data_IF_185017349497
#
_entry.id   IF_185017349497
#
_cell.length_a   1.000
_cell.length_b   1.000
_cell.length_c   1.000
_cell.angle_alpha   90.00
_cell.angle_beta   90.00
_cell.angle_gamma   90.00
#
_symmetry.space_group_name_H-M   'P 1'
#
loop_
_entity.id
_entity.type
_entity.pdbx_description
1 polymer ?
#
# COMPACT_ATOMS: atom_id res chain seq x y z
N UNK A 1 -9.54 11.78 13.17
CA UNK A 1 -9.75 10.27 11.12
C UNK A 1 -8.93 11.42 10.64
N UNK A 2 -7.62 10.19 10.65
CA UNK A 2 -7.03 10.12 9.76
C UNK A 2 -7.36 10.18 8.22
N UNK A 3 -7.19 10.75 7.02
CA UNK A 3 -7.56 10.54 5.99
C UNK A 3 -6.67 10.11 4.63
N UNK A 4 -7.34 9.84 3.94
CA UNK A 4 -6.65 9.47 2.39
C UNK A 4 -6.20 10.76 1.93
N UNK A 5 -4.09 10.16 1.98
CA UNK A 5 -3.60 11.47 1.15
C UNK A 5 -3.48 11.33 -0.38
N UNK A 6 -3.70 11.88 -1.33
CA UNK A 6 -3.65 12.00 -2.88
C UNK A 6 -1.92 11.49 -3.00
N UNK A 7 -2.01 10.10 -3.94
CA UNK A 7 -0.87 9.48 -4.19
C UNK A 7 0.55 10.09 -5.07
N UNK A 8 1.36 10.23 -4.10
CA UNK A 8 3.09 10.89 -5.56
C UNK A 8 2.42 10.00 -6.75
N UNK A 9 3.26 10.28 -7.85
CA UNK A 9 2.87 9.45 -9.02
C UNK A 9 4.58 9.28 -9.21
N UNK A 10 4.77 8.36 -10.18
CA UNK A 10 6.09 8.52 -10.46
C UNK A 10 6.29 9.14 -11.87
N UNK A 11 7.33 9.44 -12.11
CA UNK A 11 7.57 9.97 -13.47
C UNK A 11 8.06 9.45 -14.70
N UNK A 12 7.55 8.99 -15.53
CA UNK A 12 7.95 8.26 -16.72
C UNK A 12 8.85 8.74 -17.39
N UNK A 13 9.92 7.64 -17.26
CA UNK A 13 11.26 7.99 -18.18
C UNK A 13 12.18 6.92 -18.77
N UNK A 14 12.48 6.80 -19.66
CA UNK A 14 13.24 5.80 -20.63
C UNK A 14 13.62 4.60 -19.74
N UNK A 15 14.83 5.54 -19.05
CA UNK A 15 15.65 4.84 -18.48
C UNK A 15 15.29 4.96 -16.89
N UNK A 16 15.68 4.61 -15.56
CA UNK A 16 15.56 4.59 -14.21
C UNK A 16 16.72 5.33 -14.51
N UNK A 17 16.66 5.96 -13.31
CA UNK A 17 17.89 7.15 -12.84
C UNK A 17 18.98 6.08 -11.80
N UNK A 18 20.03 6.62 -12.36
CA UNK A 18 21.47 5.70 -11.55
C UNK A 18 21.86 6.97 -10.43
N UNK A 19 22.92 6.28 -9.70
CA UNK A 19 23.66 7.06 -8.52
C UNK A 19 23.42 6.98 -7.04
N UNK A 20 24.16 7.55 -6.37
CA UNK A 20 23.56 7.20 -4.67
C UNK A 20 22.45 7.62 -4.33
N UNK A 21 22.13 9.10 -5.02
CA UNK A 21 20.70 9.81 -4.75
C UNK A 21 19.47 8.98 -4.71
N UNK A 22 19.48 7.96 -5.51
CA UNK A 22 18.53 7.08 -6.03
C UNK A 22 18.09 5.32 -5.36
N UNK A 23 16.86 5.39 -4.64
CA UNK A 23 16.30 4.00 -4.33
C UNK A 23 15.97 3.22 -5.43
N UNK A 24 15.91 1.89 -5.72
CA UNK A 24 15.22 1.06 -6.72
C UNK A 24 14.60 0.50 -6.08
N UNK A 25 13.14 0.18 -6.24
CA UNK A 25 12.35 -0.69 -5.60
C UNK A 25 11.48 -1.57 -6.81
N UNK A 26 10.53 -3.09 -6.38
CA UNK A 26 10.07 -3.65 -7.54
C UNK A 26 9.19 -2.60 -7.90
N UNK A 27 8.78 -2.49 -9.38
CA UNK A 27 7.24 -2.09 -9.62
C UNK A 27 6.76 -3.33 -9.85
N UNK A 28 5.58 -3.59 -8.83
CA UNK A 28 4.22 -4.37 -8.82
C UNK A 28 3.18 -4.13 -9.66
N UNK A 29 2.66 -4.87 -10.19
CA UNK A 29 1.30 -4.82 -10.86
C UNK A 29 -0.04 -5.21 -9.78
N UNK A 30 -0.46 -4.25 -9.31
CA UNK A 30 -1.90 -4.14 -8.38
C UNK A 30 -2.89 -3.30 -8.41
N UNK A 31 -3.32 -3.05 -7.37
CA UNK A 31 -4.28 -1.47 -6.58
C UNK A 31 -3.39 -1.51 -5.94
N UNK A 32 -2.72 -0.04 -6.10
CA UNK A 32 -2.74 0.89 -5.18
C UNK A 32 -3.88 1.43 -4.28
N UNK A 33 -3.05 1.34 -2.83
CA UNK A 33 -4.19 0.92 -1.89
C UNK A 33 -3.31 1.98 -0.91
N UNK A 34 -3.83 2.57 -0.04
CA UNK A 34 -3.66 3.33 1.34
C UNK A 34 -3.94 2.51 2.65
N UNK A 35 -3.33 1.52 3.26
CA UNK A 35 -3.98 1.16 4.43
C UNK A 35 -3.73 1.97 5.67
N UNK A 36 -4.71 2.67 6.34
CA UNK A 36 -5.10 3.88 7.30
C UNK A 36 -5.64 3.01 8.63
N UNK A 37 -4.45 3.52 9.86
CA UNK A 37 -4.49 2.52 10.90
C UNK A 37 -5.15 3.82 11.76
N UNK A 38 -5.87 3.59 12.97
CA UNK A 38 -6.31 4.43 13.65
C UNK A 38 -6.88 3.82 14.85
N UNK A 39 -6.60 3.73 16.21
CA UNK A 39 -7.71 3.64 17.36
C UNK A 39 -7.72 1.87 17.54
N UNK A 40 -7.12 1.31 16.96
CA UNK A 40 -6.99 -0.58 17.17
C UNK A 40 -7.98 -0.33 15.64
N UNK A 41 -8.45 0.17 14.80
CA UNK A 41 -8.78 -0.56 13.87
C UNK A 41 -8.38 0.15 12.25
N UNK A 42 -8.47 -0.29 11.25
CA UNK A 42 -8.05 -0.23 9.96
C UNK A 42 -8.74 -0.06 8.59
N UNK A 43 -7.90 0.57 7.98
CA UNK A 43 -9.34 0.98 6.62
C UNK A 43 -8.22 0.52 5.52
N UNK A 44 -8.38 0.34 4.02
CA UNK A 44 -8.07 0.03 3.07
C UNK A 44 -8.35 1.33 1.93
N UNK A 45 -8.04 1.96 1.51
CA UNK A 45 -8.15 3.23 0.64
C UNK A 45 -7.80 2.75 -0.78
N UNK A 46 -8.33 2.80 -1.79
CA UNK A 46 -7.90 2.45 -3.20
C UNK A 46 -7.30 3.92 -3.39
N UNK A 47 -6.64 3.76 -4.40
CA UNK A 47 -5.68 5.32 -5.30
C UNK A 47 -7.13 6.20 -5.56
N UNK A 48 -8.53 5.88 -5.76
CA UNK A 48 -9.46 6.96 -6.03
C UNK A 48 -10.35 7.06 -5.17
N UNK A 49 -9.86 7.12 -3.86
CA UNK A 49 -10.39 7.17 -2.73
C UNK A 49 -11.45 6.04 -2.31
N UNK A 50 -11.89 5.26 -2.98
CA UNK A 50 -13.15 4.47 -2.08
C UNK A 50 -12.20 3.29 -1.31
N UNK A 51 -13.20 3.12 -0.03
CA UNK A 51 -13.21 2.10 0.90
C UNK A 51 -13.59 0.80 0.38
N UNK A 52 -12.21 -0.17 0.27
CA UNK A 52 -12.47 -1.67 -0.07
C UNK A 52 -11.81 -2.63 1.07
N UNK A 53 -12.50 -2.13 2.41
CA UNK A 53 -12.09 -2.54 3.66
C UNK A 53 -12.55 -3.95 3.61
N UNK A 54 -14.16 -4.44 3.57
CA UNK A 54 -14.30 -5.54 2.49
C UNK A 54 -13.42 -6.41 1.62
N UNK A 55 -13.23 -6.62 0.73
CA UNK A 55 -12.40 -6.66 0.27
C UNK A 55 -11.27 -7.19 0.86
N UNK A 56 -10.36 -6.28 1.44
CA UNK A 56 -9.13 -6.59 1.81
C UNK A 56 -9.62 -6.67 3.15
N UNK A 57 -10.58 -7.72 4.00
CA UNK A 57 -10.67 -8.02 5.20
C UNK A 57 -9.10 -8.70 6.09
N UNK A 58 -8.98 -9.78 5.45
CA UNK A 58 -7.48 -9.61 6.20
C UNK A 58 -6.46 -9.32 6.27
N UNK A 59 -6.30 -8.10 5.50
CA UNK A 59 -4.81 -7.60 5.13
C UNK A 59 -5.49 -6.11 6.25
N UNK A 60 -6.73 -5.55 6.76
CA UNK A 60 -7.18 -4.77 7.84
C UNK A 60 -7.31 -5.55 8.72
N UNK A 61 -7.42 -6.60 8.73
CA UNK A 61 -7.36 -7.40 10.31
C UNK A 61 -6.13 -7.61 11.16
N UNK A 62 -4.94 -7.80 10.22
CA UNK A 62 -3.92 -8.11 10.54
C UNK A 62 -3.15 -6.19 11.19
N UNK A 63 -3.37 -5.06 10.23
CA UNK A 63 -3.05 -4.38 9.91
C UNK A 63 -3.69 -3.49 11.52
N UNK A 64 -5.00 -3.90 11.81
CA UNK A 64 -5.31 -3.14 12.94
C UNK A 64 -5.00 -3.90 14.26
N UNK A 65 -4.26 -5.10 13.93
CA UNK A 65 -2.92 -5.55 15.38
C UNK A 65 -1.26 -4.42 15.07
N UNK A 66 -1.24 -4.03 14.47
CA UNK A 66 0.10 -3.00 14.03
C UNK A 66 0.07 -2.24 15.48
N UNK A 67 1.33 -2.11 16.33
CA UNK A 67 1.45 -1.24 17.36
C UNK A 67 1.17 0.23 17.23
N UNK A 68 1.39 0.76 15.93
CA UNK A 68 0.78 2.50 16.22
C UNK A 68 -0.15 2.72 16.56
N UNK A 69 -0.47 4.11 17.38
CA UNK A 69 -1.47 4.04 17.79
C UNK A 69 -2.57 4.81 16.20
N UNK A 70 -2.08 5.64 15.08
CA UNK A 70 -2.12 6.06 13.85
C UNK A 70 -0.90 5.98 12.80
N UNK A 71 -1.42 5.38 12.16
CA UNK A 71 -0.18 5.44 10.35
C UNK A 71 -1.26 5.38 9.27
N UNK A 72 -0.33 5.98 8.23
CA UNK A 72 -0.81 5.88 6.73
C UNK A 72 0.34 5.18 5.76
N UNK A 73 -0.20 4.05 5.75
CA UNK A 73 0.65 3.22 4.77
C UNK A 73 0.29 3.39 3.25
N UNK A 74 1.17 3.73 2.44
CA UNK A 74 1.12 3.39 1.08
C UNK A 74 1.26 2.27 0.40
N UNK A 75 1.39 1.32 -0.08
CA UNK A 75 1.58 0.18 -0.90
C UNK A 75 0.74 -0.79 -2.30
N UNK A 76 0.74 -1.27 -2.64
CA UNK A 76 0.49 -2.24 -3.51
C UNK A 76 -0.62 -3.28 -3.05
N UNK A 77 -1.74 -3.63 -3.18
CA UNK A 77 -2.16 -4.81 -3.20
C UNK A 77 -2.33 -5.86 -4.09
N UNK A 78 -1.51 -6.82 -3.69
CA UNK A 78 -1.26 -7.61 -4.87
C UNK A 78 -1.55 -9.32 -4.66
N UNK A 79 -1.83 -9.95 -6.05
CA UNK A 79 -1.50 -11.49 -5.73
C UNK A 79 -0.11 -11.80 -6.37
N UNK A 80 0.49 -12.66 -6.16
CA UNK A 80 1.66 -13.66 -6.70
C UNK A 80 1.33 -14.67 -6.93
N UNK A 81 2.07 -15.13 -8.40
CA UNK A 81 1.79 -16.54 -9.35
C UNK A 81 3.26 -17.27 -8.35
N UNK A 82 3.16 -18.49 -9.03
CA UNK A 82 3.68 -19.95 -8.70
C UNK A 82 5.24 -19.11 -8.73
N UNK A 83 5.67 -18.37 -9.49
CA UNK A 83 7.08 -17.73 -9.68
C UNK A 83 7.16 -16.54 -8.69
N UNK A 84 6.28 -16.28 -7.93
CA UNK A 84 6.65 -15.17 -7.03
C UNK A 84 6.80 -13.52 -7.65
N UNK A 85 6.28 -13.61 -8.50
CA UNK A 85 5.40 -12.38 -9.61
C UNK A 85 4.35 -11.75 -9.30
N UNK A 86 4.04 -10.46 -9.31
CA UNK A 86 2.37 -9.65 -9.07
C UNK A 86 1.87 -10.27 -10.35
N UNK A 87 0.61 -10.71 -10.41
CA UNK A 87 -0.22 -11.15 -11.12
C UNK A 87 -1.83 -10.23 -11.40
N UNK A 88 -1.68 -9.39 -12.23
CA UNK A 88 -3.14 -8.34 -12.38
C UNK A 88 -4.47 -9.25 -12.60
N UNK A 89 -3.97 -10.16 -13.11
CA UNK A 89 -5.16 -11.43 -13.87
C UNK A 89 -6.11 -11.74 -12.61
N UNK A 90 -5.10 -13.09 -11.86
CA UNK A 90 -5.01 -13.36 -10.90
C UNK A 90 -5.71 -12.47 -9.42
N UNK A 91 -5.22 -11.10 -9.54
CA UNK A 91 -5.93 -10.25 -8.31
C UNK A 91 -7.00 -9.82 -8.42
N UNK A 92 -7.91 -9.78 -9.68
CA UNK A 92 -8.97 -9.53 -10.09
C UNK A 92 -9.97 -10.87 -10.20
N UNK A 93 -9.37 -11.79 -10.01
CA UNK A 93 -9.91 -13.15 -9.68
C UNK A 93 -10.46 -13.55 -8.26
N UNK A 94 -9.00 -12.97 -7.85
CA UNK A 94 -8.94 -13.02 -5.98
C UNK A 94 -9.66 -12.23 -5.08
N UNK A 95 -9.61 -11.26 -5.85
CA UNK A 95 -10.95 -10.13 -4.88
C UNK A 95 -12.36 -10.22 -5.05
N UNK A 96 -13.02 -11.76 -5.94
CA UNK A 96 -14.18 -12.04 -5.63
C UNK A 96 -13.99 -13.93 -5.13
N UNK A 97 -13.17 -14.17 -5.18
CA UNK A 97 -12.95 -15.74 -4.74
C UNK A 97 -12.40 -16.17 -3.91
N UNK A 98 -11.23 -15.77 -3.23
CA UNK A 98 -10.08 -15.73 -2.73
C UNK A 98 -9.31 -14.66 -2.31
N UNK A 99 -9.85 -14.02 -1.36
CA UNK A 99 -9.21 -13.07 -0.96
C UNK A 99 -7.90 -12.88 0.08
N UNK A 100 -7.93 -13.65 0.42
CA UNK A 100 -7.30 -14.43 1.51
C UNK A 100 -5.33 -14.12 1.03
N UNK A 101 -5.81 -14.63 -0.35
CA UNK A 101 -4.44 -14.55 -1.65
C UNK A 101 -3.83 -13.09 -1.74
N UNK A 102 -4.43 -11.85 -1.33
CA UNK A 102 -4.12 -10.87 -1.48
C UNK A 102 -3.24 -10.02 -0.69
N UNK A 103 -2.01 -10.21 -0.90
CA UNK A 103 -1.18 -9.61 0.13
C UNK A 103 -0.89 -7.91 0.06
N UNK A 104 -0.92 -6.99 0.86
CA UNK A 104 -0.15 -5.81 1.00
C UNK A 104 1.43 -5.33 0.59
N UNK A 105 1.77 -4.79 -0.02
CA UNK A 105 2.91 -4.41 -0.23
C UNK A 105 3.57 -2.45 0.43
N UNK A 106 3.58 -2.86 1.27
CA UNK A 106 4.06 -1.29 1.52
C UNK A 106 4.94 -0.64 1.07
N UNK A 107 5.01 0.52 0.56
CA UNK A 107 6.39 0.83 0.30
C UNK A 107 6.76 2.60 0.23
N UNK A 108 5.87 2.64 1.62
CA UNK A 108 5.63 4.23 1.64
C UNK A 108 4.90 4.32 3.11
N UNK A 109 5.50 5.28 3.69
CA UNK A 109 5.26 5.48 5.78
C UNK A 109 4.40 7.48 5.68
N UNK A 110 3.50 7.41 5.11
CA UNK A 110 2.74 8.87 5.22
C UNK A 110 2.32 9.57 6.65
N UNK A 111 2.11 9.02 7.56
CA UNK A 111 2.36 9.42 8.36
C UNK A 111 2.35 8.47 10.10
N UNK A 112 3.04 8.61 10.86
CA UNK A 112 3.37 8.22 12.19
C UNK A 112 3.12 8.69 13.50
N UNK A 113 1.83 8.45 14.10
CA UNK A 113 1.38 9.02 15.59
C UNK A 113 1.31 10.27 15.86
N UNK A 114 0.74 10.49 14.88
CA UNK A 114 0.25 12.31 14.91
C UNK A 114 1.61 12.98 14.38
N UNK A 115 2.59 12.25 13.54
CA UNK A 115 3.40 13.30 12.60
C UNK A 115 3.20 12.68 11.25
N UNK A 116 3.24 13.90 10.48
CA UNK A 116 2.99 14.08 8.75
C UNK A 116 4.79 14.19 8.62
N UNK A 117 4.84 12.50 7.93
CA UNK A 117 6.23 12.59 7.34
C UNK A 117 6.89 12.68 5.96
N UNK A 118 5.64 13.26 4.75
CA UNK A 118 5.68 13.36 3.86
C UNK A 118 6.56 14.72 3.57
N UNK A 119 7.00 15.21 4.61
CA UNK A 119 8.26 16.53 4.30
C UNK A 119 9.60 15.95 4.66
N UNK A 120 9.66 14.56 4.77
CA UNK A 120 10.67 14.03 5.43
C UNK A 120 11.93 13.42 4.76
N UNK A 121 13.07 13.10 4.49
CA UNK A 121 13.61 11.96 3.27
C UNK A 121 12.96 10.82 3.56
N UNK A 122 13.03 9.81 2.31
CA UNK A 122 12.52 8.89 1.71
C UNK A 122 13.32 7.92 3.15
N UNK A 123 14.78 7.99 3.49
CA UNK A 123 15.49 7.08 3.90
C UNK A 123 14.92 7.17 5.45
N UNK A 124 14.36 8.01 5.91
CA UNK A 124 14.41 8.84 7.51
C UNK A 124 13.05 8.24 8.05
#
# INVERSE_FOLDING_TARGET
MLKFIRPMFPTLVEVPPTGDNWIHEIKYDGYRTQIIIEDGTARAITRRGYDWSSTYKTIVEVAATLSPKSAILDGEAIVLNGKGVSDFHSLRSAMRWAPDRIIFVAFDLLHLDGVNLRPAPLLE
#
